data_IF_146586815715
#
_entry.id   IF_146586815715
#
_cell.length_a   1.000
_cell.length_b   1.000
_cell.length_c   1.000
_cell.angle_alpha   90.00
_cell.angle_beta   90.00
_cell.angle_gamma   90.00
#
_symmetry.space_group_name_H-M   'P 1'
#
loop_
_entity.id
_entity.type
_entity.pdbx_description
1 polymer ?
#
# COMPACT_ATOMS: atom_id res chain seq x y z
N UNK A 1 13.11 5.29 -30.83
CA UNK A 1 13.15 4.39 -31.49
C UNK A 1 14.15 3.14 -31.43
N UNK A 2 14.07 1.82 -31.35
CA UNK A 2 14.44 0.76 -30.97
C UNK A 2 14.40 -0.90 -31.69
N UNK A 3 15.16 -1.66 -31.92
CA UNK A 3 15.26 -2.63 -32.64
C UNK A 3 14.75 -3.85 -32.15
N UNK A 4 14.09 -3.60 -31.99
CA UNK A 4 12.61 -5.75 -31.15
C UNK A 4 11.45 -5.63 -32.19
N UNK A 5 10.68 -6.16 -31.40
CA UNK A 5 9.38 -6.86 -31.54
C UNK A 5 8.35 -5.50 -32.07
N UNK A 6 8.04 -6.28 -33.62
CA UNK A 6 7.44 -5.16 -34.72
C UNK A 6 5.88 -4.76 -34.43
N UNK A 7 5.15 -5.90 -33.13
CA UNK A 7 4.06 -5.55 -32.66
C UNK A 7 3.93 -5.19 -31.50
N UNK A 8 2.85 -4.03 -31.30
CA UNK A 8 3.04 -3.11 -29.68
C UNK A 8 2.07 -4.01 -29.11
N UNK A 9 2.57 -4.44 -27.85
CA UNK A 9 1.42 -4.96 -26.92
C UNK A 9 1.42 -4.52 -25.58
N UNK A 10 0.06 -4.19 -25.08
CA UNK A 10 -0.32 -3.55 -23.80
C UNK A 10 0.50 -3.74 -22.89
N UNK A 11 1.43 -2.97 -21.98
CA UNK A 11 2.46 -3.01 -20.62
C UNK A 11 1.53 -2.42 -19.86
N UNK A 12 2.01 -2.87 -18.65
CA UNK A 12 1.38 -2.18 -17.37
C UNK A 12 2.51 -1.23 -17.18
N UNK A 13 2.10 -0.06 -17.19
CA UNK A 13 2.70 1.58 -17.24
C UNK A 13 2.30 2.50 -16.26
N UNK A 14 2.84 2.07 -14.75
CA UNK A 14 2.18 3.15 -13.05
C UNK A 14 1.22 4.30 -13.78
N UNK A 15 0.24 4.18 -13.08
CA UNK A 15 -0.73 5.60 -13.46
C UNK A 15 -1.26 5.91 -15.36
N UNK A 16 -1.12 4.77 -16.03
CA UNK A 16 -1.30 4.82 -17.38
C UNK A 16 -2.44 3.63 -17.84
N UNK A 17 -3.54 4.06 -17.87
CA UNK A 17 -4.19 2.93 -19.15
C UNK A 17 -3.74 2.91 -20.55
N UNK A 18 -3.26 1.38 -20.92
CA UNK A 18 -3.40 1.09 -22.43
C UNK A 18 -4.58 0.79 -22.75
N UNK A 19 -4.66 1.14 -24.24
CA UNK A 19 -5.65 0.89 -24.71
C UNK A 19 -5.21 0.24 -26.32
N UNK A 20 -5.86 -0.76 -27.15
CA UNK A 20 -5.11 -0.97 -28.25
C UNK A 20 -6.15 -0.38 -29.31
N UNK A 21 -5.61 -0.07 -30.06
CA UNK A 21 -6.58 1.02 -31.39
C UNK A 21 -6.21 0.72 -32.40
N UNK A 22 -6.40 -0.65 -33.31
CA UNK A 22 -5.65 -0.63 -34.22
C UNK A 22 -4.62 -1.54 -34.30
N UNK A 23 -3.55 -1.07 -34.97
CA UNK A 23 -1.92 -1.74 -34.44
C UNK A 23 -0.83 -0.73 -33.76
N UNK A 24 -1.57 -0.32 -32.73
CA UNK A 24 -1.22 0.65 -31.98
C UNK A 24 -1.54 0.50 -30.21
N UNK A 25 -0.89 0.78 -29.72
CA UNK A 25 -1.33 0.93 -28.18
C UNK A 25 -1.28 2.58 -27.87
N UNK A 26 -2.71 2.80 -27.25
CA UNK A 26 -2.82 4.10 -26.72
C UNK A 26 -2.69 4.24 -25.18
N UNK A 27 -1.61 4.91 -24.46
CA UNK A 27 -1.45 5.27 -23.16
C UNK A 27 -1.97 7.23 -22.61
N UNK A 28 -3.07 6.25 -22.07
CA UNK A 28 -3.86 7.55 -21.41
C UNK A 28 -3.34 6.86 -19.79
N UNK A 29 -3.02 8.87 -19.37
CA UNK A 29 -3.09 9.25 -17.69
C UNK A 29 -4.31 8.64 -17.23
N UNK A 30 -4.35 7.94 -16.20
CA UNK A 30 -5.46 7.60 -15.41
C UNK A 30 -6.34 9.06 -14.77
N UNK A 31 -5.43 9.77 -14.54
CA UNK A 31 -5.92 11.13 -13.84
C UNK A 31 -6.29 12.38 -14.71
N UNK A 32 -6.26 12.12 -15.80
CA UNK A 32 -6.76 12.76 -17.21
C UNK A 32 -7.93 12.17 -18.03
N UNK A 33 -8.84 12.53 -18.39
CA UNK A 33 -10.08 12.30 -19.14
C UNK A 33 -9.77 12.43 -20.49
N UNK A 34 -9.41 11.59 -21.32
CA UNK A 34 -9.63 11.81 -23.10
C UNK A 34 -8.31 12.38 -23.65
N UNK A 35 -7.06 12.64 -23.15
CA UNK A 35 -6.03 12.85 -23.52
C UNK A 35 -4.55 11.76 -23.96
N UNK A 36 -4.52 11.33 -25.00
CA UNK A 36 -3.13 10.24 -25.50
C UNK A 36 -1.89 11.21 -24.98
N UNK A 37 -1.28 10.48 -24.55
CA UNK A 37 0.11 10.88 -23.64
C UNK A 37 1.21 10.46 -24.34
N UNK A 38 1.11 9.38 -25.19
CA UNK A 38 2.32 8.84 -25.89
C UNK A 38 1.43 7.36 -26.49
N UNK A 39 2.05 6.90 -27.64
CA UNK A 39 1.29 5.81 -28.38
C UNK A 39 2.78 4.80 -28.69
N UNK A 40 2.18 3.98 -28.54
CA UNK A 40 3.27 2.38 -28.83
C UNK A 40 3.01 2.36 -30.54
N UNK A 41 3.97 2.43 -31.61
CA UNK A 41 3.67 1.60 -32.84
C UNK A 41 4.45 0.62 -33.02
N UNK A 42 5.06 -0.21 -32.34
CA UNK A 42 5.62 -1.33 -32.35
C UNK A 42 7.24 -0.72 -32.63
N UNK A 43 7.92 -0.25 -33.34
CA UNK A 43 9.41 0.39 -33.35
C UNK A 43 9.44 1.66 -33.13
N UNK A 44 8.64 2.66 -32.35
CA UNK A 44 8.36 3.56 -32.00
C UNK A 44 7.79 3.96 -31.03
N UNK A 45 7.90 5.17 -30.26
CA UNK A 45 6.85 5.11 -29.47
C UNK A 45 6.89 7.20 -29.48
N UNK A 46 5.14 7.20 -30.13
CA UNK A 46 5.66 9.14 -30.12
C UNK A 46 4.62 9.43 -29.26
N UNK A 47 5.17 10.73 -28.38
CA UNK A 47 4.86 11.06 -26.66
C UNK A 47 4.30 12.59 -27.41
N UNK A 48 2.97 12.36 -27.15
CA UNK A 48 1.77 13.61 -27.62
C UNK A 48 2.13 14.90 -26.51
N UNK A 49 2.63 14.25 -25.06
CA UNK A 49 2.67 15.27 -24.10
C UNK A 49 3.95 15.45 -23.67
N UNK A 50 4.92 15.66 -24.36
CA UNK A 50 6.52 15.64 -24.01
C UNK A 50 7.31 16.62 -23.00
N UNK A 51 5.96 17.49 -22.95
CA UNK A 51 6.59 18.50 -21.70
C UNK A 51 6.16 18.22 -20.54
N UNK A 52 5.25 17.22 -20.39
CA UNK A 52 4.80 16.66 -19.25
C UNK A 52 6.12 15.83 -19.05
N UNK A 53 6.84 15.72 -17.65
CA UNK A 53 8.02 15.08 -17.28
C UNK A 53 7.51 13.86 -17.28
N UNK A 54 6.06 13.21 -16.38
CA UNK A 54 5.64 11.84 -16.16
C UNK A 54 5.44 11.05 -17.23
N UNK A 55 4.81 11.80 -18.19
CA UNK A 55 4.58 11.01 -19.80
C UNK A 55 5.84 10.88 -20.28
N UNK A 56 6.44 11.53 -20.41
CA UNK A 56 7.74 11.61 -21.41
C UNK A 56 9.09 10.59 -20.21
N UNK A 57 8.64 10.23 -18.78
CA UNK A 57 9.26 9.03 -18.37
C UNK A 57 8.68 7.79 -18.33
N UNK A 58 7.46 7.64 -18.90
CA UNK A 58 6.48 6.90 -18.47
C UNK A 58 6.82 5.64 -20.36
N UNK A 59 6.93 6.74 -21.00
CA UNK A 59 6.93 6.62 -22.46
C UNK A 59 8.40 5.72 -22.74
N UNK A 60 9.61 6.28 -21.62
CA UNK A 60 11.13 5.83 -21.84
C UNK A 60 11.05 4.73 -21.13
N UNK A 61 10.11 4.50 -19.63
CA UNK A 61 10.02 3.46 -18.70
C UNK A 61 9.79 2.07 -20.06
N UNK A 62 8.65 2.96 -21.01
CA UNK A 62 7.96 1.64 -21.99
C UNK A 62 9.31 1.26 -22.83
N UNK A 63 9.66 1.75 -23.23
CA UNK A 63 10.68 2.23 -24.09
C UNK A 63 12.04 1.43 -23.77
N UNK A 64 12.62 1.36 -22.52
CA UNK A 64 13.41 0.35 -21.71
C UNK A 64 13.27 -1.04 -21.63
N UNK A 65 11.85 -1.25 -21.02
CA UNK A 65 11.49 -2.35 -20.89
C UNK A 65 11.37 -3.10 -22.55
N UNK A 66 10.51 -2.26 -23.19
CA UNK A 66 11.31 -3.04 -25.10
C UNK A 66 11.71 -3.88 -25.66
N UNK A 67 12.76 -2.45 -25.26
CA UNK A 67 14.61 -2.36 -26.45
C UNK A 67 15.32 -2.70 -25.70
N UNK A 68 15.48 -2.28 -24.10
CA UNK A 68 16.85 -1.86 -23.30
C UNK A 68 17.39 -0.87 -23.69
N UNK A 69 18.20 -1.01 -25.10
CA UNK A 69 18.23 0.55 -25.38
C UNK A 69 17.69 1.10 -26.83
N UNK A 70 17.86 1.94 -26.65
CA UNK A 70 17.22 2.44 -27.67
C UNK A 70 17.38 4.30 -28.37
N UNK A 71 17.06 4.77 -29.10
CA UNK A 71 17.35 6.45 -29.43
C UNK A 71 16.08 7.27 -29.57
N UNK A 72 16.59 8.58 -28.90
CA UNK A 72 15.74 9.68 -28.92
C UNK A 72 15.43 10.71 -30.05
N UNK A 73 14.44 11.04 -31.03
CA UNK A 73 14.02 11.67 -31.46
C UNK A 73 13.09 12.17 -31.55
N UNK A 74 13.84 13.62 -31.90
CA UNK A 74 12.45 15.38 -31.32
C UNK A 74 13.45 16.63 -31.47
N UNK A 75 12.84 17.49 -30.91
CA UNK A 75 13.44 19.20 -30.86
C UNK A 75 14.48 18.92 -29.51
N UNK A 76 15.52 20.03 -28.99
CA UNK A 76 16.46 19.97 -28.07
C UNK A 76 15.97 19.94 -27.37
N UNK A 77 15.03 20.59 -27.11
CA UNK A 77 13.72 20.55 -25.33
C UNK A 77 13.64 19.35 -24.87
N UNK A 78 12.74 18.69 -26.08
CA UNK A 78 12.85 16.94 -25.67
C UNK A 78 13.92 16.33 -25.43
N UNK A 79 14.96 16.32 -25.99
CA UNK A 79 16.36 15.34 -26.21
C UNK A 79 17.05 15.98 -24.69
N UNK A 80 16.75 17.15 -24.41
CA UNK A 80 17.47 17.69 -22.85
C UNK A 80 16.78 16.92 -21.67
N UNK A 81 15.36 17.00 -21.68
CA UNK A 81 14.77 15.70 -21.12
C UNK A 81 14.68 14.73 -20.71
N UNK A 82 15.15 13.87 -22.16
CA UNK A 82 15.48 12.64 -21.88
C UNK A 82 16.69 12.37 -21.33
N UNK A 83 17.52 13.41 -22.01
CA UNK A 83 19.26 13.14 -21.18
C UNK A 83 18.97 13.22 -19.76
N UNK A 84 18.09 14.32 -19.22
CA UNK A 84 18.25 14.49 -17.72
C UNK A 84 17.05 12.84 -16.97
N UNK A 85 16.36 12.40 -17.53
CA UNK A 85 15.79 11.85 -17.16
C UNK A 85 16.38 9.96 -17.14
N UNK A 86 17.28 9.68 -18.53
CA UNK A 86 18.27 8.93 -18.70
C UNK A 86 19.36 8.92 -17.71
N UNK A 87 19.33 9.96 -17.07
CA UNK A 87 20.59 10.00 -16.09
C UNK A 87 20.23 9.86 -14.84
N UNK A 88 19.05 10.06 -14.40
CA UNK A 88 18.48 9.67 -13.09
C UNK A 88 17.86 8.47 -13.00
N UNK A 89 17.22 7.72 -14.26
CA UNK A 89 16.69 6.78 -13.70
C UNK A 89 17.41 5.24 -15.00
N UNK A 90 18.80 5.47 -15.20
CA UNK A 90 19.51 4.61 -15.72
C UNK A 90 19.30 4.06 -17.37
N UNK A 91 18.26 4.93 -17.69
CA UNK A 91 18.02 4.42 -19.05
C UNK A 91 19.22 4.61 -20.11
N UNK A 92 18.81 4.06 -20.97
CA UNK A 92 20.09 3.29 -22.19
C UNK A 92 20.23 4.15 -23.28
N UNK A 93 20.33 5.37 -23.28
CA UNK A 93 20.08 5.88 -24.66
C UNK A 93 20.90 6.20 -25.35
N UNK A 94 20.92 6.16 -27.03
CA UNK A 94 21.88 5.35 -28.01
C UNK A 94 22.78 6.87 -28.90
N UNK A 95 22.02 8.12 -28.33
CA UNK A 95 22.21 9.16 -29.19
C UNK A 95 24.03 9.48 -28.96
N UNK A 96 24.82 9.79 -29.46
CA UNK A 96 26.06 10.44 -29.44
C UNK A 96 26.33 11.42 -28.49
N UNK A 97 25.38 12.23 -29.52
CA UNK A 97 25.12 13.66 -28.49
C UNK A 97 24.90 14.57 -27.59
N UNK A 98 23.90 13.08 -26.61
CA UNK A 98 23.32 13.19 -25.78
C UNK A 98 24.36 12.58 -24.77
N UNK A 99 25.39 12.06 -24.75
CA UNK A 99 26.06 11.53 -23.77
C UNK A 99 26.64 12.22 -23.22
N UNK A 100 27.49 13.38 -22.97
CA UNK A 100 28.13 14.08 -23.07
C UNK A 100 27.20 14.89 -21.18
N UNK A 101 25.86 15.09 -21.92
CA UNK A 101 24.68 15.40 -21.22
C UNK A 101 24.46 14.75 -20.33
N UNK A 102 24.30 13.43 -20.88
CA UNK A 102 23.85 12.34 -19.56
C UNK A 102 24.53 12.22 -18.36
N UNK A 103 26.38 12.50 -19.01
CA UNK A 103 27.62 12.36 -17.98
C UNK A 103 27.98 13.34 -17.22
N UNK A 104 27.12 14.74 -17.70
CA UNK A 104 26.99 16.29 -16.96
C UNK A 104 25.96 15.35 -15.64
N UNK A 105 24.56 15.01 -16.02
CA UNK A 105 23.87 14.93 -15.40
C UNK A 105 24.10 13.98 -13.78
N UNK A 106 24.63 12.84 -14.56
CA UNK A 106 25.21 12.35 -13.45
C UNK A 106 25.78 12.58 -12.90
N UNK A 107 27.04 13.47 -12.71
CA UNK A 107 28.12 13.84 -12.17
C UNK A 107 27.44 14.74 -11.05
N UNK A 108 26.24 15.67 -11.45
CA UNK A 108 25.15 16.20 -10.97
C UNK A 108 24.73 15.68 -9.69
N UNK A 109 23.84 14.66 -10.10
CA UNK A 109 23.32 14.06 -9.20
C UNK A 109 24.19 13.23 -8.30
N UNK A 110 25.42 12.56 -8.51
CA UNK A 110 26.34 11.84 -7.60
C UNK A 110 26.73 12.94 -6.68
N UNK A 111 27.29 14.52 -7.45
CA UNK A 111 27.51 15.53 -6.02
C UNK A 111 27.01 16.16 -4.98
N UNK A 112 25.18 16.22 -5.89
CA UNK A 112 23.73 15.74 -4.94
C UNK A 112 23.96 15.18 -4.46
N UNK A 113 23.71 13.96 -4.57
CA UNK A 113 23.78 12.53 -3.17
C UNK A 113 25.21 12.53 -2.32
N UNK A 114 26.15 13.53 -2.54
CA UNK A 114 27.44 13.20 -1.89
C UNK A 114 27.64 14.54 -0.95
N UNK A 115 26.38 15.53 -1.43
CA UNK A 115 26.20 16.81 -0.59
C UNK A 115 24.95 16.22 0.51
N UNK A 116 24.03 15.20 0.02
CA UNK A 116 22.67 14.74 0.85
C UNK A 116 23.50 13.88 2.25
N UNK A 117 24.28 13.20 1.74
CA UNK A 117 25.03 12.77 2.55
C UNK A 117 25.72 13.45 3.76
N UNK A 118 25.95 14.48 3.93
CA UNK A 118 26.20 15.52 4.84
C UNK A 118 24.97 15.96 5.61
N UNK A 119 24.13 16.04 5.15
CA UNK A 119 22.68 16.57 5.15
C UNK A 119 22.35 16.52 6.61
N UNK A 120 21.58 17.01 7.45
CA UNK A 120 20.65 17.34 8.30
C UNK A 120 19.77 15.95 8.12
N UNK A 121 18.61 15.80 7.19
CA UNK A 121 18.00 15.09 7.05
C UNK A 121 18.95 13.60 7.09
N UNK A 122 19.39 13.69 6.42
CA UNK A 122 20.66 11.85 6.49
C UNK A 122 21.08 11.86 8.30
N UNK A 123 21.67 12.57 8.55
CA UNK A 123 22.12 12.61 10.43
C UNK A 123 20.48 11.64 11.48
N UNK A 124 19.50 12.26 11.09
CA UNK A 124 18.25 12.74 11.77
C UNK A 124 17.45 10.93 11.44
N UNK A 125 17.36 10.79 9.60
CA UNK A 125 17.64 9.89 9.34
C UNK A 125 18.21 8.64 9.88
N UNK A 126 19.60 8.08 9.99
CA UNK A 126 20.45 7.80 10.65
C UNK A 126 20.19 7.72 12.39
N UNK A 127 20.30 8.30 13.17
CA UNK A 127 19.63 8.78 14.34
C UNK A 127 18.10 8.09 14.51
N UNK A 128 17.29 8.18 13.68
CA UNK A 128 15.82 7.30 13.64
C UNK A 128 15.84 5.83 13.02
N UNK A 129 16.41 5.65 12.20
CA UNK A 129 16.91 3.94 11.98
C UNK A 129 17.61 3.30 12.96
N UNK A 130 18.71 3.76 13.24
CA UNK A 130 19.78 2.80 14.47
C UNK A 130 18.17 2.67 15.86
N UNK A 131 17.94 4.11 15.96
CA UNK A 131 16.76 3.61 17.28
C UNK A 131 15.63 2.52 16.99
N UNK A 132 15.06 2.53 15.88
CA UNK A 132 13.98 2.04 15.69
C UNK A 132 14.49 0.56 15.26
N UNK A 133 15.70 0.41 14.44
CA UNK A 133 16.23 -0.96 14.22
C UNK A 133 15.38 -1.95 13.53
N UNK A 134 14.79 -1.33 12.44
CA UNK A 134 14.21 -2.17 11.30
C UNK A 134 15.04 -2.70 10.32
N UNK A 135 14.50 -2.81 9.51
CA UNK A 135 15.73 -4.24 8.70
C UNK A 135 15.61 -3.12 7.47
N UNK A 136 14.17 -2.68 7.09
CA UNK A 136 13.64 -2.23 5.70
C UNK A 136 12.96 -0.89 6.27
N UNK A 137 12.54 -0.11 5.44
CA UNK A 137 11.50 1.08 5.66
C UNK A 137 10.87 1.02 4.26
N UNK A 138 9.65 1.16 4.23
CA UNK A 138 8.95 1.56 3.38
C UNK A 138 9.06 3.15 3.08
N UNK A 139 8.93 3.95 1.93
CA UNK A 139 9.07 5.02 1.81
C UNK A 139 7.80 5.63 1.25
N UNK A 140 7.03 6.36 1.88
CA UNK A 140 5.69 6.96 1.50
C UNK A 140 5.58 8.39 1.30
N UNK A 141 5.34 9.08 -0.14
CA UNK A 141 5.03 10.36 -0.25
C UNK A 141 3.29 10.68 0.09
N UNK A 142 3.01 11.49 0.39
CA UNK A 142 1.64 12.36 0.46
C UNK A 142 2.05 13.35 -0.76
N UNK A 143 0.51 12.99 -1.66
CA UNK A 143 0.49 14.54 -2.37
C UNK A 143 -0.97 14.88 -2.13
N UNK A 144 -1.42 16.00 -1.53
CA UNK A 144 -3.35 16.93 -1.51
C UNK A 144 -3.16 17.56 -2.91
N UNK A 145 -3.73 16.65 -3.52
CA UNK A 145 -4.77 16.99 -5.00
C UNK A 145 -6.11 18.03 -4.61
N UNK A 146 -6.11 19.22 -5.70
CA UNK A 146 -6.78 20.35 -5.30
C UNK A 146 -8.51 20.38 -4.76
N UNK A 147 -9.00 19.38 -5.10
CA UNK A 147 -10.42 18.90 -4.69
C UNK A 147 -10.20 18.17 -3.00
N UNK A 148 -9.06 18.44 -2.27
CA UNK A 148 -8.69 17.96 -0.61
C UNK A 148 -8.70 16.39 -0.79
N UNK A 149 -8.17 15.40 -1.96
CA UNK A 149 -8.23 14.52 -1.90
C UNK A 149 -6.39 14.05 -1.80
N UNK A 150 -6.46 13.16 -1.02
CA UNK A 150 -5.09 12.66 -0.53
C UNK A 150 -4.53 11.32 -1.62
N UNK A 151 -3.66 11.45 -2.59
CA UNK A 151 -2.54 10.64 -3.10
C UNK A 151 -1.36 10.35 -2.61
N UNK A 152 -1.41 9.02 -2.36
CA UNK A 152 -0.30 8.34 -1.59
C UNK A 152 0.48 7.36 -2.46
N UNK A 153 1.49 7.78 -2.57
CA UNK A 153 2.30 7.46 -3.50
C UNK A 153 3.61 6.35 -2.63
N UNK A 154 3.63 5.00 -3.18
CA UNK A 154 4.73 4.66 -1.93
C UNK A 154 6.29 4.36 -3.29
N UNK A 155 7.34 5.09 -2.55
CA UNK A 155 8.65 4.90 -3.37
C UNK A 155 9.18 3.30 -3.45
N UNK A 156 8.92 2.77 -2.99
CA UNK A 156 9.10 1.63 -3.44
C UNK A 156 8.43 0.83 -3.85
N UNK A 157 8.60 0.61 -5.62
CA UNK A 157 8.20 -0.62 -6.52
C UNK A 157 7.90 -1.65 -6.49
N UNK A 158 8.08 -2.47 -5.80
CA UNK A 158 8.36 -4.26 -5.10
C UNK A 158 7.86 -4.94 -3.84
N UNK A 159 7.40 -3.35 -3.03
CA UNK A 159 6.56 -3.30 -1.56
C UNK A 159 7.13 -3.93 -0.76
N UNK A 160 8.92 -4.46 -0.74
CA UNK A 160 9.79 -5.07 -0.18
C UNK A 160 10.59 -4.08 0.74
N UNK A 161 9.85 -2.63 0.41
CA UNK A 161 10.83 -1.77 1.46
C UNK A 161 12.46 -1.13 1.12
N UNK A 162 13.11 -0.51 1.26
CA UNK A 162 14.89 0.15 1.67
C UNK A 162 15.21 -0.42 2.77
N UNK A 163 16.45 -0.88 2.98
CA UNK A 163 17.25 -0.81 3.84
C UNK A 163 17.58 0.78 3.93
N UNK A 164 18.07 0.33 4.94
CA UNK A 164 19.01 2.19 5.54
C UNK A 164 19.96 2.97 4.68
N UNK A 165 20.71 1.95 4.19
CA UNK A 165 21.30 2.79 3.31
C UNK A 165 20.73 3.28 1.67
N UNK A 166 19.56 2.10 1.60
CA UNK A 166 19.01 2.81 0.14
C UNK A 166 17.83 3.76 0.66
N UNK A 167 17.57 3.93 1.60
CA UNK A 167 16.61 5.61 1.94
C UNK A 167 17.58 6.43 2.05
N UNK A 168 19.11 6.62 2.45
CA UNK A 168 20.08 7.49 2.46
C UNK A 168 20.35 7.76 1.18
N UNK A 169 20.62 7.37 -0.08
CA UNK A 169 20.83 7.42 -1.43
C UNK A 169 19.33 7.57 -1.72
N UNK A 170 18.14 8.14 -1.10
CA UNK A 170 17.13 8.47 -1.97
C UNK A 170 16.82 9.48 -1.36
N UNK A 171 17.25 10.45 -0.11
CA UNK A 171 17.30 11.52 0.42
C UNK A 171 17.09 12.44 -0.73
N UNK A 172 18.14 12.88 -1.78
CA UNK A 172 17.87 13.78 -2.74
C UNK A 172 16.38 13.52 -3.51
N UNK A 173 16.07 12.39 -3.79
CA UNK A 173 14.47 12.27 -4.12
C UNK A 173 13.62 13.40 -3.42
N UNK A 174 13.47 12.16 -1.95
CA UNK A 174 13.09 12.27 -0.91
C UNK A 174 12.59 14.50 -0.72
N UNK A 175 13.68 15.28 -0.77
CA UNK A 175 14.05 16.03 -1.29
C UNK A 175 13.06 17.26 -1.91
N UNK A 176 13.17 16.76 -3.28
CA UNK A 176 12.72 17.30 -4.41
C UNK A 176 11.05 17.08 -3.99
N UNK A 177 10.60 16.00 -3.42
CA UNK A 177 9.35 15.66 -3.07
C UNK A 177 8.33 16.73 -2.12
N UNK A 178 9.35 16.83 -1.43
CA UNK A 178 9.25 17.76 0.00
C UNK A 178 9.34 19.35 -0.67
N UNK A 179 10.04 19.57 -1.68
CA UNK A 179 9.79 20.76 -2.38
C UNK A 179 8.81 21.35 -2.97
N UNK A 180 7.88 20.03 -3.61
CA UNK A 180 6.96 19.88 -4.39
C UNK A 180 5.72 19.95 -3.51
N UNK A 181 5.67 20.22 -2.26
CA UNK A 181 4.24 20.25 -1.16
C UNK A 181 4.16 19.06 -0.80
N UNK A 182 4.77 17.63 -0.82
CA UNK A 182 4.59 16.60 -0.61
C UNK A 182 5.00 16.59 0.57
N UNK A 183 4.41 15.69 1.31
CA UNK A 183 4.46 14.73 3.04
C UNK A 183 5.24 13.36 2.98
N UNK A 184 6.30 13.28 3.74
CA UNK A 184 7.30 12.69 3.37
C UNK A 184 7.15 11.58 4.67
N UNK A 185 7.02 9.91 4.81
CA UNK A 185 6.49 9.38 5.79
C UNK A 185 7.29 7.95 5.46
N UNK A 186 8.10 7.42 7.01
CA UNK A 186 8.72 6.32 7.26
C UNK A 186 7.84 5.08 7.48
N UNK A 187 7.75 3.87 6.86
CA UNK A 187 7.05 2.92 7.80
C UNK A 187 7.96 1.79 7.75
N UNK A 188 8.57 1.76 9.22
CA UNK A 188 9.73 0.52 9.19
C UNK A 188 9.16 -0.69 9.41
N UNK A 189 9.83 -1.54 8.57
CA UNK A 189 9.52 -2.82 8.31
C UNK A 189 10.72 -3.95 9.21
N UNK A 190 9.95 -4.86 9.59
CA UNK A 190 10.69 -5.76 10.55
C UNK A 190 10.03 -7.27 10.20
N UNK A 191 10.59 -8.26 10.22
CA UNK A 191 10.51 -9.98 10.26
C UNK A 191 10.02 -10.24 12.00
N UNK A 192 11.32 -9.77 12.77
CA UNK A 192 11.12 -9.58 13.89
C UNK A 192 11.10 -9.20 15.21
N UNK A 193 9.97 -7.96 14.88
CA UNK A 193 9.62 -7.01 15.59
C UNK A 193 8.23 -6.21 15.08
N UNK A 194 7.75 -6.06 15.97
CA UNK A 194 6.67 -4.56 16.12
C UNK A 194 7.40 -3.28 16.09
N UNK A 195 6.85 -2.51 15.46
CA UNK A 195 7.01 -0.98 15.37
C UNK A 195 5.60 -0.27 15.15
N UNK A 196 5.14 -0.15 16.53
CA UNK A 196 4.26 0.57 16.74
C UNK A 196 3.83 2.17 17.23
N UNK A 197 3.23 2.55 16.57
CA UNK A 197 3.51 3.85 16.70
C UNK A 197 1.91 3.97 17.42
N UNK A 198 2.19 5.28 18.80
CA UNK A 198 1.19 6.09 19.33
C UNK A 198 0.94 7.52 18.78
N UNK A 199 0.44 7.91 18.39
CA UNK A 199 -0.14 9.49 17.39
C UNK A 199 -0.56 10.36 18.29
N UNK A 200 -0.88 11.64 18.26
CA UNK A 200 -1.15 12.51 18.63
C UNK A 200 -1.30 12.81 20.31
N UNK A 201 0.12 12.35 20.50
CA UNK A 201 0.41 13.29 21.96
C UNK A 201 0.88 14.49 22.24
N UNK A 202 -0.47 15.29 23.64
CA UNK A 202 0.17 16.38 24.00
C UNK A 202 1.30 15.86 24.87
N UNK A 203 2.02 16.77 25.53
CA UNK A 203 2.98 17.33 26.45
C UNK A 203 2.57 16.01 27.69
N UNK A 204 1.19 16.39 28.37
CA UNK A 204 0.82 15.70 29.04
C UNK A 204 0.45 14.05 29.02
N UNK A 205 -0.15 13.88 27.98
CA UNK A 205 0.14 12.46 27.31
C UNK A 205 1.35 11.76 27.27
N UNK A 206 2.37 12.40 26.63
CA UNK A 206 3.62 11.94 26.57
C UNK A 206 4.09 11.62 28.03
N UNK A 207 4.26 12.18 28.77
CA UNK A 207 4.81 12.00 30.30
C UNK A 207 3.80 11.14 31.29
N UNK A 208 2.77 10.80 30.51
CA UNK A 208 2.35 9.98 31.37
C UNK A 208 2.27 8.73 30.91
N UNK A 209 2.06 8.56 29.54
CA UNK A 209 2.85 7.13 29.00
C UNK A 209 4.04 7.23 28.91
N UNK A 210 5.18 7.67 29.37
CA UNK A 210 6.81 7.28 29.90
C UNK A 210 6.46 7.32 31.60
N UNK A 211 5.95 7.79 32.60
CA UNK A 211 5.66 7.54 33.36
C UNK A 211 4.89 6.46 34.02
N UNK A 212 3.87 5.51 33.55
CA UNK A 212 2.90 4.40 33.01
C UNK A 212 4.36 3.02 32.59
N UNK A 213 5.14 3.44 31.95
CA UNK A 213 7.09 2.61 32.28
C UNK A 213 6.83 2.67 30.70
N UNK A 214 6.79 2.71 29.81
CA UNK A 214 6.18 2.82 28.24
C UNK A 214 7.45 3.70 27.94
N UNK A 215 8.36 2.70 26.85
CA UNK A 215 9.74 2.91 26.48
C UNK A 215 9.46 3.35 24.92
N UNK A 216 9.25 4.12 24.43
CA UNK A 216 9.40 4.48 23.10
C UNK A 216 11.29 4.16 22.70
N UNK A 217 11.62 3.76 21.52
CA UNK A 217 12.82 4.04 20.51
C UNK A 217 12.92 5.18 20.00
N UNK A 218 11.71 5.81 19.45
CA UNK A 218 11.32 7.02 19.14
C UNK A 218 10.67 8.13 19.61
N UNK A 219 10.74 9.50 19.58
CA UNK A 219 9.28 10.66 19.72
C UNK A 219 10.20 11.41 19.14
N UNK A 220 8.85 11.66 18.15
CA UNK A 220 8.82 12.63 17.09
C UNK A 220 8.30 13.75 17.79
N UNK A 221 8.30 14.80 16.98
CA UNK A 221 7.31 16.05 17.56
C UNK A 221 7.06 16.34 16.20
N UNK A 222 5.64 16.16 15.60
CA UNK A 222 5.10 16.21 14.35
C UNK A 222 4.85 17.47 13.86
N UNK A 223 4.57 18.37 15.35
CA UNK A 223 3.95 20.12 15.08
C UNK A 223 4.39 20.63 16.62
N UNK A 224 4.48 21.66 16.80
CA UNK A 224 4.50 21.82 17.93
C UNK A 224 3.75 21.46 19.33
N UNK A 225 4.15 20.98 20.41
CA UNK A 225 3.12 20.27 21.50
C UNK A 225 2.48 19.27 21.08
N UNK A 226 2.76 18.44 19.72
CA UNK A 226 2.18 17.29 19.52
C UNK A 226 3.27 16.30 19.26
N UNK A 227 3.20 15.18 19.95
CA UNK A 227 4.10 14.16 19.53
C UNK A 227 3.19 12.78 19.24
N UNK A 228 4.73 12.05 18.95
CA UNK A 228 4.25 10.56 18.28
C UNK A 228 5.43 10.26 18.63
N UNK A 229 4.76 8.27 19.67
CA UNK A 229 6.19 7.77 20.00
C UNK A 229 5.80 6.18 19.48
N UNK A 230 7.05 6.22 19.23
CA UNK A 230 7.17 4.72 18.33
C UNK A 230 7.91 3.32 19.80
N UNK A 231 7.21 2.32 19.44
CA UNK A 231 7.66 1.66 20.83
C UNK A 231 8.09 0.45 19.57
N UNK A 232 9.35 0.01 19.90
CA UNK A 232 9.64 -1.36 19.00
C UNK A 232 9.23 -2.69 20.21
N UNK A 233 8.93 -3.66 19.85
CA UNK A 233 8.83 -4.68 20.55
C UNK A 233 8.94 -5.75 19.63
N UNK A 234 9.70 -7.09 20.75
CA UNK A 234 9.41 -8.41 19.61
C UNK A 234 8.33 -9.17 19.43
N UNK A 235 8.40 -9.86 18.05
CA UNK A 235 7.39 -10.40 18.28
C UNK A 235 7.77 -11.85 18.77
N UNK A 236 6.45 -12.38 18.70
CA UNK A 236 6.62 -13.59 19.99
C UNK A 236 7.08 -14.78 19.28
N UNK A 237 6.37 -14.79 18.00
CA UNK A 237 6.34 -16.10 17.18
C UNK A 237 5.31 -16.55 17.10
N UNK A 238 4.39 -16.70 17.31
CA UNK A 238 3.46 -17.31 17.26
C UNK A 238 2.50 -16.86 15.83
N UNK A 239 1.19 -17.72 15.47
CA UNK A 239 0.52 -17.95 14.45
C UNK A 239 -0.06 -16.55 14.52
N UNK A 240 -0.45 -15.74 15.32
CA UNK A 240 -1.19 -14.22 15.74
C UNK A 240 -0.12 -13.38 15.94
N UNK A 241 1.02 -13.28 15.66
CA UNK A 241 1.44 -12.02 15.66
C UNK A 241 1.57 -10.67 15.22
N UNK A 242 0.60 -10.73 13.68
CA UNK A 242 0.13 -9.68 13.33
C UNK A 242 -1.32 -9.18 13.90
N UNK A 243 -1.69 -9.68 14.47
CA UNK A 243 -3.17 -9.68 15.36
C UNK A 243 -2.44 -8.85 16.46
N UNK A 244 -1.71 -8.94 17.12
CA UNK A 244 -1.15 -9.03 18.42
C UNK A 244 -0.56 -7.37 17.90
N UNK A 245 0.09 -7.15 17.39
CA UNK A 245 0.67 -6.12 17.09
C UNK A 245 -0.06 -4.98 16.52
N UNK A 246 -1.39 -5.40 15.45
CA UNK A 246 -2.61 -4.77 15.61
C UNK A 246 -3.08 -4.21 17.09
N UNK A 247 -3.46 -5.12 17.68
CA UNK A 247 -4.25 -4.87 18.51
C UNK A 247 -3.61 -4.13 19.71
N UNK A 248 -2.19 -4.24 19.83
CA UNK A 248 -1.47 -3.73 20.74
C UNK A 248 -1.41 -2.21 20.25
N UNK A 249 -1.08 -2.24 18.79
CA UNK A 249 -1.90 -0.30 18.03
C UNK A 249 -2.69 0.04 18.88
N UNK A 250 -3.81 -0.26 18.77
CA UNK A 250 -5.34 0.00 19.27
C UNK A 250 -5.51 0.38 20.38
N UNK A 251 -4.65 -0.96 21.26
CA UNK A 251 -4.80 -0.48 22.92
C UNK A 251 -4.22 1.03 23.24
N UNK A 252 -2.98 0.67 22.73
CA UNK A 252 -2.27 2.03 23.30
C UNK A 252 -2.55 3.80 22.31
N UNK A 253 -3.02 3.44 21.41
CA UNK A 253 -2.92 4.94 20.80
C UNK A 253 -5.31 4.98 21.40
N UNK A 254 -5.46 3.89 22.03
CA UNK A 254 -7.02 4.37 22.29
C UNK A 254 -6.74 4.72 24.17
N UNK A 255 -5.28 4.23 24.96
CA UNK A 255 -5.23 4.94 26.04
C UNK A 255 -4.74 6.19 26.18
N UNK A 256 -3.74 6.54 25.30
CA UNK A 256 -2.68 7.69 25.02
C UNK A 256 -2.90 8.94 23.89
N UNK A 257 -3.29 8.41 22.85
CA UNK A 257 -3.35 8.59 21.70
C UNK A 257 -4.94 9.22 21.25
N UNK A 258 -4.59 10.06 20.35
CA UNK A 258 -5.87 11.38 19.88
C UNK A 258 -6.61 10.26 18.97
N UNK A 259 -6.21 9.58 18.38
CA UNK A 259 -7.24 8.60 17.13
C UNK A 259 -7.11 7.00 17.36
N UNK A 260 -8.42 6.62 17.44
CA UNK A 260 -8.37 4.71 17.12
C UNK A 260 -7.75 4.66 15.38
N UNK A 261 -6.26 4.68 15.59
CA UNK A 261 -5.85 4.18 14.46
C UNK A 261 -5.30 2.49 14.40
N UNK A 262 -5.49 2.12 13.41
CA UNK A 262 -4.94 0.58 13.56
C UNK A 262 -4.19 -0.01 12.64
N UNK A 263 -3.02 -0.53 13.23
CA UNK A 263 -2.30 -1.31 12.07
C UNK A 263 -1.20 -0.63 12.18
N UNK A 264 0.01 -1.02 11.54
CA UNK A 264 1.33 -0.49 10.66
C UNK A 264 1.09 0.95 10.64
N UNK A 265 1.37 1.74 10.89
CA UNK A 265 1.49 3.49 10.85
C UNK A 265 2.52 4.17 9.76
N UNK A 266 2.42 4.64 9.21
CA UNK A 266 3.92 5.28 8.73
C UNK A 266 3.79 6.35 9.64
N UNK A 267 5.26 6.60 9.76
CA UNK A 267 5.92 7.62 11.01
C UNK A 267 5.77 9.03 9.61
N UNK A 268 5.81 10.29 10.18
CA UNK A 268 6.43 11.11 9.61
C UNK A 268 7.93 11.44 9.85
N UNK A 269 8.32 11.35 8.25
CA UNK A 269 9.71 11.66 8.20
C UNK A 269 10.43 13.15 8.56
N UNK A 270 11.03 12.67 9.67
CA UNK A 270 12.45 13.78 10.95
C UNK A 270 13.15 14.59 9.25
N UNK A 271 13.02 15.82 10.02
CA UNK A 271 13.90 16.85 9.06
C UNK A 271 12.69 17.37 7.82
N UNK A 272 11.62 16.77 7.43
CA UNK A 272 10.62 16.83 6.56
C UNK A 272 9.31 17.74 6.96
N UNK A 273 8.61 18.89 6.47
CA UNK A 273 7.69 19.30 6.37
C UNK A 273 6.64 18.28 6.64
N UNK A 274 5.61 18.57 7.55
CA UNK A 274 4.57 17.41 7.46
C UNK A 274 3.38 18.70 7.42
N UNK A 275 2.66 18.99 6.36
CA UNK A 275 1.74 19.49 5.95
C UNK A 275 -0.13 19.15 6.75
N UNK A 276 -0.27 18.09 7.72
CA UNK A 276 -1.30 17.04 7.42
C UNK A 276 -2.43 18.28 7.69
N UNK A 277 -3.72 17.59 7.37
CA UNK A 277 -4.59 18.71 6.94
C UNK A 277 -5.08 20.06 8.28
N UNK A 278 -4.97 21.01 7.95
CA UNK A 278 -5.43 22.04 9.44
C UNK A 278 -5.41 23.27 8.28
N UNK A 279 -6.61 24.22 8.80
CA UNK A 279 -7.12 25.13 8.22
C UNK A 279 -6.08 26.11 8.05
N UNK A 280 -4.97 25.84 8.38
CA UNK A 280 -3.62 27.51 8.10
C UNK A 280 -3.32 26.81 7.02
N UNK A 281 -3.22 25.67 6.45
CA UNK A 281 -2.07 25.10 5.61
C UNK A 281 0.00 24.97 5.86
N UNK A 282 -0.13 25.41 7.06
CA UNK A 282 1.39 25.69 7.35
C UNK A 282 1.64 24.73 7.68
N UNK A 283 2.89 24.11 6.97
CA UNK A 283 3.81 23.24 7.03
C UNK A 283 4.92 23.26 8.42
N UNK A 284 4.74 22.26 9.10
CA UNK A 284 6.06 22.15 10.39
C UNK A 284 6.83 21.24 10.42
N UNK A 285 7.88 21.26 10.38
CA UNK A 285 9.45 20.18 10.40
C UNK A 285 9.07 19.08 11.68
N UNK A 286 9.23 18.39 11.01
CA UNK A 286 9.25 16.86 11.78
C UNK A 286 10.43 16.74 12.43
N UNK A 287 10.55 17.37 14.09
CA UNK A 287 11.72 17.12 14.81
C UNK A 287 11.88 15.76 15.65
N UNK A 288 13.07 14.93 15.44
CA UNK A 288 13.38 13.65 16.11
C UNK A 288 13.57 14.34 17.46
N UNK A 289 12.97 14.25 18.36
CA UNK A 289 13.31 14.64 20.11
C UNK A 289 13.97 13.64 20.91
N UNK A 290 13.68 12.20 20.75
CA UNK A 290 14.44 11.57 21.51
C UNK A 290 14.36 10.20 19.91
N UNK A 291 15.66 9.72 20.07
CA UNK A 291 15.76 8.38 19.16
C UNK A 291 17.03 7.24 20.30
N UNK A 292 16.87 6.56 20.62
CA UNK A 292 17.45 5.47 21.44
C UNK A 292 16.86 4.38 21.34
N UNK A 293 18.24 3.23 20.72
CA UNK A 293 17.70 1.67 20.41
C UNK A 293 17.40 0.99 21.52
N UNK A 294 15.98 0.75 21.92
CA UNK A 294 15.14 -0.01 23.44
C UNK A 294 13.98 -0.89 22.44
N UNK A 295 14.05 -1.65 23.69
CA UNK A 295 12.83 -2.91 23.13
C UNK A 295 12.02 -2.38 24.36
N UNK A 296 10.42 -2.18 24.23
CA UNK A 296 9.96 -1.89 25.39
C UNK A 296 9.48 -3.21 26.30
N UNK A 297 10.05 -3.20 27.45
CA UNK A 297 9.56 -4.77 28.26
C UNK A 297 7.72 -4.69 28.71
N UNK A 298 7.28 -3.51 29.12
CA UNK A 298 5.62 -3.47 28.99
C UNK A 298 5.19 -3.70 28.18
N UNK A 299 5.30 -3.57 27.06
CA UNK A 299 4.51 -3.54 25.67
C UNK A 299 4.89 -4.91 25.37
N UNK A 300 5.79 -5.14 25.63
CA UNK A 300 6.28 -6.79 25.47
C UNK A 300 5.56 -7.52 26.27
N UNK A 301 4.63 -7.03 27.65
CA UNK A 301 4.72 -7.94 28.64
C UNK A 301 3.01 -7.89 28.00
N UNK A 302 2.53 -6.77 27.49
CA UNK A 302 1.18 -6.97 27.00
C UNK A 302 0.62 -7.50 25.78
N UNK A 303 1.64 -7.55 25.13
CA UNK A 303 1.72 -8.48 23.63
C UNK A 303 1.68 -9.99 24.08
N UNK A 304 2.25 -10.21 24.46
CA UNK A 304 1.88 -11.62 25.46
C UNK A 304 0.04 -12.26 26.22
N UNK A 305 -0.39 -10.99 26.78
CA UNK A 305 -1.16 -11.06 27.32
C UNK A 305 -1.91 -10.90 26.00
N UNK A 306 -2.37 -10.01 24.98
CA UNK A 306 -3.07 -10.04 23.61
C UNK A 306 -3.15 -11.35 22.92
N UNK A 307 -1.70 -11.77 22.99
CA UNK A 307 -1.71 -13.10 22.40
C UNK A 307 -2.38 -14.30 23.54
N UNK A 308 -2.31 -14.27 24.44
CA UNK A 308 -3.45 -15.19 25.15
C UNK A 308 -4.72 -14.88 24.76
N UNK A 309 -5.33 -13.90 25.18
CA UNK A 309 -6.41 -12.96 24.31
C UNK A 309 -7.11 -13.78 23.23
N UNK A 310 -6.00 -13.50 22.16
CA UNK A 310 -6.03 -14.31 20.96
C UNK A 310 -6.46 -15.64 20.72
N UNK A 311 -5.24 -16.38 21.52
CA UNK A 311 -5.70 -17.75 21.58
C UNK A 311 -7.24 -17.86 22.34
N UNK A 312 -7.31 -17.40 23.45
CA UNK A 312 -8.25 -18.27 23.94
C UNK A 312 -10.20 -17.19 23.52
N UNK A 313 -9.64 -16.33 22.72
CA UNK A 313 -11.17 -15.97 21.54
C UNK A 313 -11.06 -16.89 20.28
N UNK A 314 -9.90 -17.59 20.31
CA UNK A 314 -10.54 -18.83 19.61
C UNK A 314 -10.64 -19.83 20.28
N UNK A 315 -12.12 -19.97 21.04
CA UNK A 315 -12.73 -20.79 22.00
C UNK A 315 -12.96 -21.69 20.71
N UNK A 316 -13.08 -23.05 20.67
CA UNK A 316 -12.95 -23.79 19.36
C UNK A 316 -14.79 -23.47 19.13
N UNK A 317 -14.94 -22.77 18.17
CA UNK A 317 -16.64 -22.68 17.46
C UNK A 317 -16.88 -24.20 17.64
N UNK A 318 -17.54 -24.47 18.87
CA UNK A 318 -17.88 -26.06 18.91
C UNK A 318 -18.62 -26.61 17.98
N UNK A 319 -18.16 -27.38 17.63
CA UNK A 319 -18.07 -27.92 16.59
C UNK A 319 -19.41 -28.13 16.11
N UNK A 320 -20.05 -27.67 15.30
CA UNK A 320 -20.98 -28.03 14.18
C UNK A 320 -21.26 -29.15 14.13
N UNK A 321 -22.27 -30.18 14.62
CA UNK A 321 -22.29 -31.39 14.12
C UNK A 321 -22.02 -31.58 13.02
N UNK A 322 -21.33 -33.23 12.62
CA UNK A 322 -20.65 -33.37 11.29
C UNK A 322 -21.77 -33.54 10.21
N UNK A 323 -22.95 -32.34 10.49
CA UNK A 323 -23.41 -32.41 9.00
C UNK A 323 -23.54 -31.61 7.79
N UNK A 324 -21.64 -30.94 7.64
CA UNK A 324 -21.17 -30.18 6.66
C UNK A 324 -20.08 -30.81 5.66
N UNK A 325 -20.41 -32.43 5.68
CA UNK A 325 -20.17 -33.58 4.91
C UNK A 325 -20.44 -33.55 3.39
N UNK A 326 -21.79 -33.14 3.41
CA UNK A 326 -22.80 -33.16 1.83
C UNK A 326 -22.67 -31.72 1.69
N UNK A 327 -21.82 -30.70 1.79
CA UNK A 327 -22.47 -29.07 1.19
C UNK A 327 -20.75 -28.71 0.55
N UNK A 328 -21.12 -28.29 -1.26
CA UNK A 328 -20.04 -27.85 -1.22
C UNK A 328 -19.22 -26.79 -0.73
N UNK A 329 -17.84 -26.57 -0.89
CA UNK A 329 -17.04 -26.50 0.36
C UNK A 329 -17.41 -24.71 -0.16
N UNK A 330 -17.01 -24.20 1.34
CA UNK A 330 -16.87 -22.51 1.00
C UNK A 330 -15.71 -21.73 -0.04
N UNK A 331 -15.31 -22.70 -0.82
CA UNK A 331 -13.96 -22.49 -1.70
C UNK A 331 -14.98 -22.50 -2.95
N UNK A 332 -15.65 -23.50 -3.27
CA UNK A 332 -16.61 -23.91 -4.44
C UNK A 332 -17.57 -22.69 -4.77
N UNK A 333 -18.18 -22.53 -4.19
CA UNK A 333 -19.23 -21.02 -3.29
C UNK A 333 -18.64 -19.77 -3.87
N UNK A 334 -17.51 -19.62 -3.52
CA UNK A 334 -16.63 -18.57 -3.97
C UNK A 334 -16.53 -18.29 -4.96
N UNK A 335 -15.81 -19.21 -6.00
CA UNK A 335 -15.37 -19.82 -7.47
C UNK A 335 -16.51 -19.92 -8.17
N UNK A 336 -18.09 -19.86 -7.96
CA UNK A 336 -18.78 -19.55 -8.60
C UNK A 336 -19.72 -18.32 -8.16
N UNK A 337 -19.53 -17.50 -7.09
CA UNK A 337 -20.08 -16.40 -7.17
C UNK A 337 -19.13 -15.79 -8.01
N UNK A 338 -17.86 -16.35 -7.92
CA UNK A 338 -16.76 -15.03 -9.17
C UNK A 338 -17.36 -15.44 -10.47
N UNK A 339 -17.67 -16.49 -10.87
CA UNK A 339 -18.02 -16.65 -12.55
C UNK A 339 -19.17 -15.83 -13.08
N UNK A 340 -19.83 -15.85 -11.94
CA UNK A 340 -21.42 -15.41 -12.13
C UNK A 340 -21.02 -14.00 -12.17
N UNK A 341 -20.75 -13.13 -10.92
CA UNK A 341 -20.10 -11.88 -11.38
C UNK A 341 -19.28 -11.07 -12.23
N UNK A 342 -18.05 -12.07 -13.09
CA UNK A 342 -17.23 -11.84 -14.10
C UNK A 342 -18.20 -11.62 -15.32
N UNK A 343 -19.34 -12.80 -15.48
CA UNK A 343 -19.65 -12.98 -16.23
C UNK A 343 -20.97 -11.54 -16.79
N UNK A 344 -21.19 -11.06 -15.90
CA UNK A 344 -22.54 -10.54 -15.75
C UNK A 344 -21.81 -8.62 -16.19
N UNK A 345 -19.92 -8.17 -16.01
CA UNK A 345 -19.69 -7.24 -15.74
C UNK A 345 -19.07 -6.81 -17.25
N UNK A 346 -19.08 -6.12 -17.97
CA UNK A 346 -18.70 -5.76 -19.04
C UNK A 346 -17.68 -4.58 -18.84
N UNK A 347 -16.28 -4.52 -18.70
CA UNK A 347 -15.20 -3.49 -18.77
C UNK A 347 -13.98 -3.84 -17.86
N UNK A 348 -12.73 -3.41 -17.24
CA UNK A 348 -12.16 -3.28 -16.36
C UNK A 348 -12.69 -3.62 -14.77
N UNK A 349 -12.10 -4.79 -14.02
CA UNK A 349 -12.38 -5.38 -12.85
C UNK A 349 -11.83 -5.05 -11.60
N UNK A 350 -12.35 -4.33 -10.94
CA UNK A 350 -11.69 -4.28 -9.36
C UNK A 350 -11.92 -5.59 -8.53
N UNK A 351 -11.07 -5.84 -9.05
CA UNK A 351 -10.79 -7.51 -7.77
C UNK A 351 -11.50 -7.19 -6.47
N UNK A 352 -10.55 -6.06 -5.87
CA UNK A 352 -11.16 -6.35 -4.67
C UNK A 352 -12.54 -5.53 -4.14
N UNK A 353 -13.26 -4.74 -5.44
CA UNK A 353 -15.00 -5.23 -5.28
C UNK A 353 -15.27 -6.27 -5.29
N UNK A 354 -15.12 -6.90 -6.40
CA UNK A 354 -15.73 -7.98 -6.92
C UNK A 354 -15.44 -9.37 -5.89
N UNK A 355 -14.57 -9.65 -4.96
CA UNK A 355 -14.31 -10.03 -3.54
C UNK A 355 -15.00 -9.35 -2.28
N UNK A 356 -15.04 -8.03 -1.89
CA UNK A 356 -15.97 -7.85 -1.07
C UNK A 356 -17.50 -8.02 -0.99
N UNK A 357 -17.92 -7.73 -2.99
CA UNK A 357 -19.46 -8.15 -3.35
C UNK A 357 -20.09 -9.86 -2.86
N UNK A 358 -18.89 -10.62 -3.42
CA UNK A 358 -18.52 -12.22 -3.47
C UNK A 358 -19.00 -12.48 -1.80
N UNK A 359 -18.13 -11.81 -0.67
CA UNK A 359 -18.22 -11.82 0.55
C UNK A 359 -19.69 -11.67 0.90
N UNK A 360 -20.78 -10.20 0.75
CA UNK A 360 -21.83 -10.07 1.04
C UNK A 360 -22.80 -11.31 0.47
N UNK A 361 -22.49 -11.73 -0.65
CA UNK A 361 -23.51 -12.96 -1.30
C UNK A 361 -23.43 -13.79 -0.22
N UNK A 362 -21.91 -14.63 -0.16
CA UNK A 362 -21.73 -15.74 0.57
C UNK A 362 -22.63 -15.50 2.01
N UNK A 363 -22.27 -14.37 2.76
CA UNK A 363 -23.06 -14.30 3.67
C UNK A 363 -24.57 -14.10 3.91
N UNK A 364 -25.27 -13.38 2.61
CA UNK A 364 -26.80 -13.51 2.11
C UNK A 364 -26.82 -15.04 2.17
N UNK A 365 -25.92 -16.09 1.93
CA UNK A 365 -26.14 -17.66 1.59
C UNK A 365 -26.27 -18.28 2.74
N UNK A 366 -26.14 -17.61 4.03
CA UNK A 366 -25.79 -18.18 5.47
C UNK A 366 -24.05 -18.81 5.73
N UNK A 367 -23.31 -18.09 5.29
CA UNK A 367 -21.33 -18.71 5.31
C UNK A 367 -21.47 -17.75 6.50
N UNK A 368 -20.79 -18.87 7.27
CA UNK A 368 -20.08 -18.01 8.50
C UNK A 368 -18.93 -16.61 7.68
N UNK A 369 -18.32 -16.36 8.63
CA UNK A 369 -17.17 -15.30 8.90
C UNK A 369 -15.79 -15.63 8.39
N UNK A 370 -15.61 -16.95 8.74
CA UNK A 370 -14.28 -17.50 8.46
C UNK A 370 -14.04 -18.51 7.64
N UNK A 371 -15.29 -19.01 7.28
CA UNK A 371 -15.63 -19.93 5.90
C UNK A 371 -15.64 -19.00 4.74
N UNK A 372 -16.01 -17.53 4.87
CA UNK A 372 -15.38 -16.87 4.06
C UNK A 372 -14.17 -16.03 3.47
N UNK A 373 -13.82 -16.04 4.88
CA UNK A 373 -12.25 -15.93 5.01
C UNK A 373 -11.06 -16.61 4.49
N UNK A 374 -11.62 -18.52 4.71
CA UNK A 374 -10.91 -19.46 4.16
C UNK A 374 -11.15 -19.45 2.80
N UNK A 375 -12.45 -19.08 2.04
CA UNK A 375 -12.75 -19.26 0.97
C UNK A 375 -12.17 -17.97 -0.15
N UNK A 376 -11.69 -17.03 0.67
CA UNK A 376 -11.05 -16.03 -0.28
C UNK A 376 -9.41 -15.99 0.03
N UNK A 377 -8.85 -16.67 0.84
CA UNK A 377 -7.98 -16.87 1.64
C UNK A 377 -6.84 -18.05 0.06
N UNK A 378 -7.65 -19.15 -0.14
CA UNK A 378 -7.67 -20.16 -0.80
C UNK A 378 -8.06 -19.95 -1.99
N UNK A 379 -9.07 -19.04 -2.44
CA UNK A 379 -9.81 -19.41 -3.81
C UNK A 379 -9.78 -18.26 -4.59
N UNK A 380 -9.11 -17.30 -4.31
CA UNK A 380 -8.81 -15.95 -4.55
C UNK A 380 -7.55 -16.11 -5.50
N UNK A 381 -6.33 -16.72 -5.34
CA UNK A 381 -5.16 -16.71 -5.34
C UNK A 381 -5.19 -17.59 -6.65
N UNK A 382 -6.21 -18.72 -6.77
CA UNK A 382 -5.83 -19.85 -7.67
C UNK A 382 -7.11 -18.82 -8.92
N UNK A 383 -7.77 -18.51 -8.91
CA UNK A 383 -8.51 -17.72 -10.57
C UNK A 383 -7.59 -16.50 -10.71
N UNK A 384 -6.67 -16.00 -10.09
CA UNK A 384 -5.95 -15.17 -10.60
C UNK A 384 -4.55 -15.38 -11.20
N UNK A 385 -4.70 -14.61 -12.89
CA UNK A 385 -3.26 -15.51 -13.37
C UNK A 385 -2.65 -14.29 -12.89
N UNK A 386 -2.48 -13.03 -12.25
CA UNK A 386 -1.59 -12.38 -11.73
C UNK A 386 -1.25 -12.43 -10.18
N UNK A 387 -0.43 -13.03 -9.66
CA UNK A 387 -0.24 -13.09 -8.45
C UNK A 387 0.97 -12.60 -7.67
N UNK A 388 0.05 -11.00 -8.06
CA UNK A 388 0.64 -9.95 -6.55
C UNK A 388 0.96 -10.61 -5.30
N UNK A 389 1.70 -10.86 -4.86
CA UNK A 389 2.24 -11.10 -3.75
C UNK A 389 1.49 -9.75 -2.73
N UNK A 390 0.42 -10.35 -2.67
CA UNK A 390 -0.54 -10.07 -1.60
C UNK A 390 -0.36 -10.85 -0.28
N UNK A 391 -0.24 -9.87 0.83
CA UNK A 391 -0.95 -10.91 1.95
C UNK A 391 -2.14 -11.06 1.99
N UNK A 392 -2.14 -12.80 1.29
CA UNK A 392 -3.51 -13.07 1.66
C UNK A 392 -4.30 -13.16 3.03
N UNK A 393 -3.47 -13.37 3.74
CA UNK A 393 -4.03 -13.80 5.18
C UNK A 393 -4.97 -12.07 5.50
N UNK A 394 -4.29 -11.53 5.71
CA UNK A 394 -4.58 -9.68 6.23
C UNK A 394 -5.98 -9.55 4.92
N UNK A 395 -5.60 -9.73 3.72
CA UNK A 395 -6.81 -9.37 2.57
C UNK A 395 -8.40 -10.05 2.86
N UNK A 396 -8.19 -11.40 3.55
CA UNK A 396 -9.39 -12.23 3.06
C UNK A 396 -9.65 -11.79 4.31
N UNK A 397 -9.43 -11.67 5.72
CA UNK A 397 -9.71 -11.22 6.59
C UNK A 397 -10.83 -10.11 6.69
N UNK A 398 -9.97 -8.93 6.42
CA UNK A 398 -10.59 -7.19 6.09
C UNK A 398 -11.68 -7.90 5.38
N UNK A 399 -11.80 -8.49 3.94
CA UNK A 399 -13.00 -8.31 3.60
C UNK A 399 -13.87 -9.56 3.45
N UNK A 400 -13.51 -10.28 4.44
CA UNK A 400 -14.80 -11.48 5.30
C UNK A 400 -15.37 -9.93 6.20
N UNK A 401 -14.55 -9.38 7.12
CA UNK A 401 -14.76 -8.69 8.13
C UNK A 401 -16.14 -7.52 7.61
N UNK A 402 -15.74 -7.31 6.87
CA UNK A 402 -16.12 -6.07 5.80
C UNK A 402 -17.94 -6.56 5.76
N UNK A 403 -17.86 -7.56 4.67
CA UNK A 403 -19.17 -8.10 5.05
C UNK A 403 -19.96 -8.55 6.34
N UNK A 404 -18.97 -8.56 7.66
CA UNK A 404 -19.94 -8.78 8.52
C UNK A 404 -19.92 -7.24 9.09
N UNK A 405 -19.81 -5.97 9.04
CA UNK A 405 -19.81 -5.05 9.68
C UNK A 405 -21.08 -4.05 9.28
N UNK A 406 -21.51 -3.45 9.83
CA UNK A 406 -22.52 -2.41 10.19
C UNK A 406 -22.72 -1.64 8.76
N UNK A 407 -21.78 -1.43 8.23
CA UNK A 407 -21.82 -0.82 6.60
C UNK A 407 -22.36 -1.74 5.72
N UNK A 408 -22.00 -3.28 6.22
CA UNK A 408 -22.38 -3.94 5.18
C UNK A 408 -23.63 -4.52 5.43
N UNK A 409 -24.51 -4.41 6.95
CA UNK A 409 -25.80 -4.81 7.21
C UNK A 409 -27.36 -4.52 6.30
N UNK A 410 -26.46 -3.08 6.26
CA UNK A 410 -28.01 -2.69 5.12
C UNK A 410 -28.19 -3.25 3.53
N UNK A 411 -27.04 -3.61 3.13
CA UNK A 411 -26.88 -4.20 1.66
C UNK A 411 -27.35 -5.79 2.19
N UNK A 412 -26.94 -6.48 3.20
CA UNK A 412 -27.53 -7.41 3.07
C UNK A 412 -28.77 -7.60 3.51
N UNK A 413 -29.57 -7.01 3.86
CA UNK A 413 -30.83 -6.86 3.85
C UNK A 413 -31.94 -6.37 2.69
N UNK A 414 -31.20 -5.68 2.38
CA UNK A 414 -31.43 -5.34 0.62
C UNK A 414 -31.09 -6.66 -0.08
N UNK A 415 -30.34 -7.26 -0.15
CA UNK A 415 -29.73 -8.83 -0.97
C UNK A 415 -30.80 -9.85 -0.61
N UNK A 416 -31.34 -10.26 0.78
CA UNK A 416 -32.21 -11.54 1.27
C UNK A 416 -32.83 -11.75 0.46
N UNK A 417 -33.52 -10.92 -0.80
CA UNK A 417 -34.42 -11.34 -2.10
C UNK A 417 -33.26 -12.26 -2.91
N UNK A 418 -32.31 -12.55 -2.91
CA UNK A 418 -31.27 -13.11 -3.47
C UNK A 418 -30.95 -14.42 -3.03
N UNK A 419 -31.36 -14.50 -1.65
CA UNK A 419 -30.78 -15.53 -1.22
C UNK A 419 -30.49 -17.14 -1.64
N UNK A 420 -31.83 -17.63 -2.06
CA UNK A 420 -32.06 -18.40 -2.55
C UNK A 420 -31.87 -18.38 -4.08
N UNK A 421 -31.62 -18.05 -5.30
CA UNK A 421 -30.98 -18.10 -6.50
C UNK A 421 -29.52 -18.10 -5.95
N UNK A 422 -28.59 -17.33 -5.13
CA UNK A 422 -27.28 -17.85 -4.84
C UNK A 422 -27.31 -18.89 -4.07
N UNK A 423 -27.99 -19.74 -3.12
CA UNK A 423 -27.65 -21.00 -2.60
C UNK A 423 -27.87 -21.75 -3.44
N UNK A 424 -28.82 -21.94 -4.71
CA UNK A 424 -28.72 -22.74 -6.02
C UNK A 424 -27.52 -22.63 -6.40
N UNK A 425 -27.09 -21.57 -6.87
CA UNK A 425 -25.91 -21.24 -7.64
C UNK A 425 -24.89 -22.12 -7.07
N UNK A 426 -24.60 -21.84 -5.48
CA UNK A 426 -23.83 -22.16 -4.32
C UNK A 426 -24.10 -24.41 -4.56
N UNK A 427 -24.81 -24.44 -5.00
CA UNK A 427 -25.36 -25.92 -5.16
C UNK A 427 -26.02 -26.79 -3.77
N UNK A 428 -26.30 -25.41 -3.21
CA UNK A 428 -27.20 -25.62 -1.62
C UNK A 428 -28.45 -25.94 -1.95
N UNK A 429 -29.34 -27.03 -0.95
CA UNK A 429 -30.85 -26.76 -1.06
C UNK A 429 -31.03 -26.01 0.35
N UNK A 430 -32.11 -24.98 -0.33
CA UNK A 430 -32.38 -23.89 0.65
C UNK A 430 -33.50 -24.68 1.48
N UNK A 431 -33.54 -24.90 3.06
CA UNK A 431 -34.50 -25.13 4.04
C UNK A 431 -35.41 -23.83 3.95
N UNK A 432 -36.95 -23.79 3.91
CA UNK A 432 -37.72 -23.04 4.32
C UNK A 432 -37.88 -23.00 5.67
N UNK A 433 -37.30 -21.36 5.91
CA UNK A 433 -37.80 -21.38 7.74
C UNK A 433 -38.97 -21.38 8.20
N UNK A 434 -40.24 -21.58 6.98
CA UNK A 434 -41.36 -21.18 7.96
C UNK A 434 -41.85 -22.59 8.45
N UNK A 435 -41.56 -23.77 8.94
CA UNK A 435 -42.07 -24.89 9.40
C UNK A 435 -41.51 -24.51 10.64
N UNK A 436 -39.88 -23.96 11.28
CA UNK A 436 -40.07 -23.91 12.48
C UNK A 436 -40.20 -22.93 13.23
N UNK A 437 -41.16 -22.50 13.46
CA UNK A 437 -42.50 -21.61 14.29
C UNK A 437 -43.93 -22.00 14.48
N UNK A 438 -43.74 -23.69 14.43
CA UNK A 438 -45.43 -23.95 14.76
C UNK A 438 -44.76 -25.57 15.65
N UNK A 439 -44.13 -25.13 16.29
CA UNK A 439 -44.62 -26.81 17.81
C UNK A 439 -43.93 -25.83 19.47
#
# INVERSE_FOLDING_TARGET
EGEGDAWPSPRDIRAYRAEVVGRQVHYTRQDEVGSVSFVDRGRRIDIHDWRNRDSTLAALQLSAQKWGSFTVTGNDEYKAMCATLAAEHGFQIRNPELQARIQQERARLAEARAAALKSEPLKQFERYADAVGAERYRVTSVRRASEGRRQTFVLDKRSSGFTSAEVAQRLPEMQRLQRRGEDLYYTPLSAQKHHVLVDGLSPAQLARFLQDGYQPAVVLESRPGQYQAVITVPKLGTAHDSAVGKRLSEVLNQAYGEAMRSGIQPHPAPSYENREPREDGIGHEVRLVQAERRECAKSLALSRQLDVEQSASRVPELQAPALEAKRGSAIDAYQRHYRDVVKRQSGPLDLSRVDSMIAVRMRVTGHAQSAIEGAIRQGAPSIRSTAEQRDWDDYAQRTARYAYSAAADRQVVDLEKYREPWARLEGREVRDRSSDLGR
#
